data_IF_406397150332
#
_entry.id   IF_406397150332
#
_cell.length_a   1.000
_cell.length_b   1.000
_cell.length_c   1.000
_cell.angle_alpha   90.00
_cell.angle_beta   90.00
_cell.angle_gamma   90.00
#
_symmetry.space_group_name_H-M   'P 1'
#
loop_
_entity.id
_entity.type
_entity.pdbx_description
1 polymer ?
#
# COMPACT_ATOMS: atom_id res chain seq x y z
N UNK A 1 -12.29 54.52 1.89
CA UNK A 1 -11.21 55.57 1.62
C UNK A 1 -10.36 55.18 1.09
N UNK A 2 -9.88 55.82 -0.20
CA UNK A 2 -8.59 55.17 -1.09
C UNK A 2 -8.65 54.32 -1.38
N UNK A 3 -8.56 54.63 -2.97
CA UNK A 3 -8.43 55.13 -4.37
C UNK A 3 -6.71 55.03 -4.23
N UNK A 4 -5.91 54.39 -5.43
CA UNK A 4 -4.76 54.56 -6.07
C UNK A 4 -4.82 53.42 -6.90
N UNK A 5 -4.96 53.74 -8.43
CA UNK A 5 -4.72 53.89 -9.30
C UNK A 5 -3.47 53.81 -10.18
N UNK A 6 -3.65 53.02 -11.23
CA UNK A 6 -2.74 53.18 -12.82
C UNK A 6 -1.67 52.48 -12.70
N UNK A 7 -1.49 52.13 -13.28
CA UNK A 7 -0.92 52.02 -14.68
C UNK A 7 0.35 51.39 -15.77
N UNK A 8 0.55 51.01 -16.26
CA UNK A 8 0.57 51.19 -18.27
C UNK A 8 0.72 50.09 -18.67
N UNK A 9 0.29 50.04 -19.68
CA UNK A 9 0.69 49.24 -20.84
C UNK A 9 1.80 49.27 -21.45
N UNK A 10 2.54 48.02 -21.69
CA UNK A 10 3.47 48.42 -22.79
C UNK A 10 3.59 47.29 -23.52
N UNK A 11 3.34 47.27 -25.13
CA UNK A 11 3.22 46.41 -26.08
C UNK A 11 4.72 46.28 -26.63
N UNK A 12 5.26 45.49 -26.54
CA UNK A 12 6.32 45.12 -27.43
C UNK A 12 6.24 44.06 -28.28
N UNK A 13 5.55 44.21 -29.18
CA UNK A 13 5.81 43.60 -30.78
C UNK A 13 7.41 42.74 -30.70
N UNK A 14 7.90 41.95 -30.42
CA UNK A 14 9.16 41.72 -31.46
C UNK A 14 8.81 40.47 -32.16
N UNK A 15 8.35 41.08 -33.53
CA UNK A 15 8.88 40.01 -34.89
C UNK A 15 9.74 39.45 -35.03
N UNK A 16 10.63 38.19 -34.86
CA UNK A 16 11.82 37.41 -34.64
C UNK A 16 11.19 36.28 -36.02
N UNK A 17 11.70 36.45 -36.98
CA UNK A 17 11.61 35.82 -38.35
C UNK A 17 12.51 34.60 -38.36
N UNK A 18 11.67 33.45 -38.79
CA UNK A 18 12.08 32.29 -39.39
C UNK A 18 13.86 31.41 -38.81
N UNK A 19 13.88 30.43 -38.51
CA UNK A 19 15.35 29.42 -38.39
C UNK A 19 14.44 28.51 -38.47
N UNK A 20 14.95 27.18 -39.42
CA UNK A 20 14.61 26.24 -39.83
C UNK A 20 15.51 24.75 -38.73
N UNK A 21 15.10 24.39 -37.59
CA UNK A 21 15.97 23.60 -37.11
C UNK A 21 15.72 22.40 -37.41
N UNK A 22 16.81 21.44 -37.45
CA UNK A 22 16.83 20.19 -37.68
C UNK A 22 15.97 18.99 -37.13
N UNK A 23 15.50 18.27 -37.35
CA UNK A 23 14.93 17.44 -36.54
C UNK A 23 16.30 16.21 -36.09
N UNK A 24 16.08 16.35 -34.67
CA UNK A 24 17.38 15.85 -34.00
C UNK A 24 16.10 14.33 -33.69
N UNK A 25 16.21 13.16 -34.25
CA UNK A 25 16.02 12.44 -33.36
C UNK A 25 16.58 11.73 -32.40
N UNK A 26 15.67 12.12 -31.45
CA UNK A 26 16.66 11.84 -30.13
C UNK A 26 15.90 10.37 -30.08
N UNK A 27 17.27 9.35 -30.28
CA UNK A 27 16.60 8.28 -29.87
C UNK A 27 16.29 7.88 -28.73
N UNK A 28 14.97 7.57 -28.43
CA UNK A 28 14.49 7.69 -26.58
C UNK A 28 14.94 6.11 -26.12
N UNK A 29 16.04 5.87 -25.37
CA UNK A 29 16.66 5.06 -24.68
C UNK A 29 15.71 4.77 -23.73
N UNK A 30 14.98 3.28 -24.23
CA UNK A 30 14.02 2.85 -23.54
C UNK A 30 14.89 2.32 -22.47
N UNK A 31 14.99 3.26 -21.49
CA UNK A 31 14.99 2.50 -20.32
C UNK A 31 13.84 1.85 -19.57
N UNK A 32 14.40 0.42 -19.94
CA UNK A 32 13.54 -0.63 -19.36
C UNK A 32 13.71 -0.72 -18.05
N UNK A 33 12.52 0.07 -17.51
CA UNK A 33 12.86 0.22 -16.03
C UNK A 33 12.66 -1.48 -15.44
N UNK A 34 13.19 -2.33 -15.46
CA UNK A 34 13.37 -3.53 -14.43
C UNK A 34 12.39 -3.60 -13.71
N UNK A 35 11.05 -3.15 -13.70
CA UNK A 35 10.37 -3.40 -12.35
C UNK A 35 10.86 -4.88 -11.69
N UNK A 36 11.51 -4.30 -10.56
CA UNK A 36 11.75 -5.99 -9.25
C UNK A 36 10.34 -5.84 -9.17
N UNK A 37 9.49 -6.82 -9.37
CA UNK A 37 8.16 -6.83 -9.33
C UNK A 37 8.24 -8.33 -8.09
N UNK A 38 9.02 -7.41 -6.64
CA UNK A 38 9.12 -8.50 -5.56
C UNK A 38 8.05 -9.31 -5.82
N UNK A 39 7.69 -10.69 -5.76
CA UNK A 39 6.49 -11.07 -5.64
C UNK A 39 5.69 -11.52 -4.42
N UNK A 40 4.68 -11.10 -4.39
CA UNK A 40 3.50 -10.95 -2.53
C UNK A 40 3.42 -12.66 -2.21
N UNK A 41 4.20 -12.78 -1.23
CA UNK A 41 3.71 -14.23 -0.74
C UNK A 41 2.30 -13.98 -0.33
N UNK A 42 1.87 -14.86 0.41
CA UNK A 42 0.41 -15.38 1.02
C UNK A 42 1.00 -15.69 2.72
N UNK A 43 0.60 -14.99 4.13
CA UNK A 43 1.07 -15.85 4.95
C UNK A 43 -0.15 -15.87 6.00
N UNK A 44 -0.02 -17.16 6.60
CA UNK A 44 -0.86 -17.21 7.74
C UNK A 44 -0.44 -16.78 8.99
N UNK A 45 -1.06 -15.98 10.17
CA UNK A 45 -0.49 -15.18 11.20
C UNK A 45 -1.30 -15.99 12.49
N UNK A 46 -0.94 -16.74 13.29
CA UNK A 46 -1.45 -16.64 14.62
C UNK A 46 -0.99 -16.10 15.46
N UNK A 47 -2.09 -15.50 16.41
CA UNK A 47 -2.48 -13.94 17.31
C UNK A 47 -3.05 -15.04 18.56
N UNK A 48 -2.42 -15.02 19.41
CA UNK A 48 -2.65 -15.59 20.92
C UNK A 48 -3.29 -14.43 21.62
N UNK A 49 -4.69 -14.08 21.35
CA UNK A 49 -5.39 -13.42 21.93
C UNK A 49 -6.30 -13.78 23.09
N UNK A 50 -6.31 -14.36 24.50
CA UNK A 50 -7.11 -14.78 25.43
C UNK A 50 -8.96 -14.15 25.37
N UNK A 51 -9.91 -14.96 25.12
CA UNK A 51 -11.07 -14.57 24.80
C UNK A 51 -11.48 -13.45 23.72
N UNK A 52 -10.41 -14.08 22.65
CA UNK A 52 -10.97 -12.90 21.36
C UNK A 52 -12.15 -13.23 21.05
N UNK A 53 -12.48 -14.71 21.26
CA UNK A 53 -14.21 -14.70 20.52
C UNK A 53 -15.26 -14.33 21.86
N UNK A 54 -14.84 -13.30 22.86
CA UNK A 54 -15.75 -12.54 23.36
C UNK A 54 -15.66 -10.73 23.29
N UNK A 55 -14.66 -10.92 22.20
CA UNK A 55 -14.64 -9.42 21.85
C UNK A 55 -16.13 -9.05 20.74
N UNK A 56 -16.53 -7.85 21.47
CA UNK A 56 -17.53 -7.33 21.01
C UNK A 56 -17.72 -6.72 19.40
N UNK A 57 -18.36 -6.04 18.68
CA UNK A 57 -18.35 -5.74 16.96
C UNK A 57 -17.36 -4.32 17.45
N UNK A 58 -17.74 -3.52 18.22
CA UNK A 58 -16.94 -2.27 18.61
C UNK A 58 -15.45 -2.42 18.46
N UNK A 59 -14.74 -3.46 19.04
CA UNK A 59 -13.62 -3.67 19.46
C UNK A 59 -13.18 -4.64 18.63
N UNK A 60 -13.47 -5.50 17.74
CA UNK A 60 -13.28 -5.96 16.17
C UNK A 60 -13.11 -4.96 15.27
N UNK A 61 -14.01 -4.21 15.43
CA UNK A 61 -13.76 -2.72 14.59
C UNK A 61 -12.73 -2.05 14.74
N UNK A 62 -12.82 -1.28 15.99
CA UNK A 62 -11.48 -0.97 16.67
C UNK A 62 -10.14 -1.58 16.19
N UNK A 63 -9.58 -2.49 16.22
CA UNK A 63 -8.72 -3.91 16.02
C UNK A 63 -8.54 -3.50 14.75
N UNK A 64 -9.74 -3.83 13.83
CA UNK A 64 -9.37 -3.42 12.37
C UNK A 64 -8.57 -1.67 11.99
N UNK A 65 -9.72 -0.89 12.44
CA UNK A 65 -9.36 -0.03 12.04
C UNK A 65 -7.53 0.88 12.22
N UNK A 66 -7.30 0.11 13.14
CA UNK A 66 -6.32 0.24 13.58
C UNK A 66 -4.81 -0.56 12.86
N UNK A 67 -5.39 -1.71 12.83
CA UNK A 67 -4.32 -2.76 11.23
C UNK A 67 -4.29 -1.67 10.07
N UNK A 68 -5.59 -0.97 9.59
CA UNK A 68 -6.07 -0.55 8.22
C UNK A 68 -4.49 0.64 8.40
N UNK A 69 -5.08 1.65 9.49
CA UNK A 69 -3.89 2.33 9.58
C UNK A 69 -2.39 2.41 9.41
N UNK A 70 -2.22 1.55 10.26
CA UNK A 70 -0.55 1.27 10.18
C UNK A 70 -0.26 0.53 8.79
N UNK A 71 -1.03 -0.25 7.79
CA UNK A 71 -0.97 -1.02 6.59
C UNK A 71 -0.94 0.90 5.75
N UNK A 72 -1.45 1.94 5.81
CA UNK A 72 -1.91 2.80 4.83
C UNK A 72 -0.09 3.67 5.16
N UNK A 73 0.72 3.49 6.27
CA UNK A 73 1.72 3.92 6.92
C UNK A 73 3.07 3.05 6.24
N UNK A 74 2.79 1.83 6.05
CA UNK A 74 3.51 0.84 5.72
C UNK A 74 3.83 0.59 4.02
N UNK A 75 2.24 0.97 3.03
CA UNK A 75 2.58 1.06 1.80
C UNK A 75 1.70 -0.38 0.98
N UNK A 76 2.05 -0.54 -0.45
CA UNK A 76 1.70 -1.70 -0.91
C UNK A 76 2.43 -3.07 -0.97
N UNK A 77 3.22 -2.99 -0.04
CA UNK A 77 4.21 -3.86 -0.30
C UNK A 77 3.59 -5.29 1.30
N UNK A 78 2.92 -4.90 1.57
CA UNK A 78 2.17 -5.45 2.73
C UNK A 78 0.50 -5.50 2.67
N UNK A 79 -0.86 -6.37 2.28
CA UNK A 79 -1.91 -6.23 2.19
C UNK A 79 -2.96 -7.13 3.60
N UNK A 80 -3.76 -7.13 4.21
CA UNK A 80 -4.18 -7.57 4.65
C UNK A 80 -5.64 -7.88 4.03
N UNK A 81 -6.19 -9.31 4.39
CA UNK A 81 -6.76 -10.03 3.40
C UNK A 81 -8.31 -9.87 4.20
N UNK A 82 -8.41 -11.13 5.53
CA UNK A 82 -9.08 -11.01 6.11
C UNK A 82 -8.40 -12.32 7.40
N UNK A 83 -9.06 -11.83 8.41
CA UNK A 83 -9.08 -12.62 9.50
C UNK A 83 -10.00 -13.34 10.11
N UNK A 84 -9.47 -14.27 11.01
CA UNK A 84 -10.46 -15.36 11.56
C UNK A 84 -10.42 -15.16 13.08
N UNK A 85 -11.69 -14.89 14.09
CA UNK A 85 -11.56 -14.97 15.42
C UNK A 85 -11.99 -16.42 16.19
N UNK A 86 -11.46 -16.82 16.41
CA UNK A 86 -11.77 -17.94 17.43
C UNK A 86 -12.02 -17.38 19.03
N UNK A 87 -12.24 -19.23 19.87
CA UNK A 87 -12.21 -18.52 21.11
C UNK A 87 -11.27 -17.93 21.54
N UNK A 88 -9.86 -18.10 21.50
CA UNK A 88 -8.64 -17.34 22.29
C UNK A 88 -7.44 -16.76 21.01
N UNK A 89 -7.47 -17.29 19.54
CA UNK A 89 -7.07 -16.90 19.11
C UNK A 89 -7.55 -15.99 17.53
N UNK A 90 -6.32 -14.93 17.09
CA UNK A 90 -7.41 -14.77 15.71
C UNK A 90 -6.10 -14.89 14.39
N UNK A 91 -6.29 -15.56 13.60
CA UNK A 91 -5.81 -16.03 12.18
C UNK A 91 -6.12 -14.95 11.39
N UNK A 92 -4.91 -14.58 10.99
CA UNK A 92 -5.14 -13.15 9.84
C UNK A 92 -4.25 -13.98 9.15
N UNK A 93 -4.91 -13.76 7.29
CA UNK A 93 -4.25 -13.81 6.26
C UNK A 93 -3.45 -12.50 5.33
N UNK A 94 -2.67 -12.27 5.14
CA UNK A 94 -2.09 -11.07 4.83
C UNK A 94 -1.50 -11.90 3.44
N UNK A 95 -1.17 -10.82 2.69
CA UNK A 95 -0.12 -10.75 1.22
C UNK A 95 1.13 -9.83 1.77
N UNK A 96 2.31 -10.26 1.56
CA UNK A 96 3.68 -9.66 1.84
C UNK A 96 4.48 -9.77 0.90
N UNK A 97 5.69 -9.16 0.80
CA UNK A 97 6.97 -9.27 -0.08
C UNK A 97 7.41 -10.47 0.63
N UNK A 98 7.62 -10.09 2.29
CA UNK A 98 8.57 -10.90 3.05
C UNK A 98 7.83 -10.93 4.53
N UNK A 99 7.90 -11.82 5.52
CA UNK A 99 7.51 -12.23 6.93
C UNK A 99 8.06 -10.72 7.74
N UNK A 100 9.12 -9.83 7.68
CA UNK A 100 9.36 -8.80 8.23
C UNK A 100 8.43 -7.71 8.12
N UNK A 101 7.96 -7.63 6.70
CA UNK A 101 7.15 -6.80 6.71
C UNK A 101 5.79 -6.94 7.83
N UNK A 102 5.37 -8.21 8.19
CA UNK A 102 4.48 -8.87 9.01
C UNK A 102 4.37 -8.55 10.66
N UNK A 103 5.96 -8.79 10.72
CA UNK A 103 6.14 -8.55 12.11
C UNK A 103 6.56 -6.86 12.61
N UNK A 104 6.81 -6.26 11.60
CA UNK A 104 6.80 -4.67 11.53
C UNK A 104 5.26 -4.20 11.11
N UNK A 105 4.11 -5.02 10.72
CA UNK A 105 3.22 -4.35 11.19
C UNK A 105 2.74 -4.72 12.53
N UNK A 106 3.24 -6.10 13.05
CA UNK A 106 2.61 -6.49 14.33
C UNK A 106 3.14 -5.22 15.61
N UNK A 107 4.32 -5.10 15.36
CA UNK A 107 5.10 -4.20 15.94
C UNK A 107 4.46 -2.93 16.31
N UNK A 108 4.54 -1.95 15.22
CA UNK A 108 3.90 -0.84 14.72
C UNK A 108 2.31 -0.88 15.32
N UNK A 109 1.34 -2.33 15.09
CA UNK A 109 0.15 -2.02 15.48
C UNK A 109 0.08 -2.71 17.02
N UNK A 110 0.87 -3.08 18.04
CA UNK A 110 1.11 -3.20 19.17
C UNK A 110 0.14 -4.67 19.14
N UNK A 111 0.06 -5.58 17.49
CA UNK A 111 -0.69 -6.87 17.69
C UNK A 111 0.61 -8.13 17.91
N UNK A 112 -0.33 -9.36 18.62
CA UNK A 112 0.64 -10.26 19.15
C UNK A 112 1.12 -10.95 17.36
N UNK A 113 2.31 -12.26 17.53
CA UNK A 113 2.52 -12.54 15.87
C UNK A 113 3.15 -13.76 16.63
N UNK A 114 2.53 -14.52 17.17
CA UNK A 114 3.40 -15.92 18.01
C UNK A 114 3.73 -16.92 16.73
N UNK A 115 2.77 -17.10 15.62
CA UNK A 115 3.21 -17.70 14.75
C UNK A 115 3.36 -16.88 13.57
N UNK A 116 4.17 -17.11 12.23
CA UNK A 116 3.62 -16.54 10.47
C UNK A 116 4.26 -17.99 10.09
N UNK A 117 3.21 -18.60 9.18
CA UNK A 117 3.32 -19.01 8.46
C UNK A 117 3.09 -18.59 7.02
N UNK A 118 4.24 -19.24 5.53
CA UNK A 118 4.45 -18.95 4.56
C UNK A 118 3.12 -20.14 3.78
N UNK A 119 1.74 -19.60 3.22
CA UNK A 119 1.09 -20.62 2.39
C UNK A 119 1.67 -20.60 1.16
N UNK A 120 1.92 -21.91 0.68
CA UNK A 120 2.58 -22.15 -0.47
C UNK A 120 1.36 -22.59 -1.59
N UNK A 121 0.64 -23.03 -0.82
CA UNK A 121 -0.91 -23.16 -2.25
C UNK A 121 -2.20 -22.99 -1.42
N UNK A 122 -3.26 -23.02 -1.79
CA UNK A 122 -4.80 -22.64 -1.78
C UNK A 122 -5.47 -23.93 -2.51
N UNK A 123 -6.28 -24.24 -1.58
CA UNK A 123 -7.22 -25.50 -2.23
C UNK A 123 -8.69 -25.45 -1.50
N UNK A 124 -9.16 -25.16 -2.82
CA UNK A 124 -10.96 -24.90 -2.60
C UNK A 124 -11.85 -25.88 -3.32
N UNK A 125 -13.28 -26.11 -3.53
CA UNK A 125 -14.12 -26.47 -3.83
C UNK A 125 -14.06 -26.69 -5.58
N UNK A 126 -13.07 -25.14 -6.01
CA UNK A 126 -13.53 -24.80 -7.27
C UNK A 126 -11.75 -25.42 -8.53
N UNK A 127 -11.33 -26.43 -6.87
CA UNK A 127 -9.69 -27.01 -7.50
C UNK A 127 -9.76 -28.26 -7.56
N UNK A 128 -11.50 -29.00 -7.46
CA UNK A 128 -11.73 -30.51 -8.11
C UNK A 128 -12.09 -30.62 -9.31
N UNK A 129 -12.11 -29.32 -9.72
CA UNK A 129 -13.13 -29.75 -11.63
C UNK A 129 -11.37 -29.31 -12.56
#
# INVERSE_FOLDING_TARGET
MKLIKNSTLLLVIVLFTGMIAKAQTTTVKDSSSKSNSTTMKTYLIERDIPNAGKLTPEQLKAISQKSCSVLQHMGPQIQWLQSYVTGDKIFCVYKAENEDLIREHAKEGGFPANVITEISTTISPATAK
#
